data_IF_275428569648
#
_entry.id   IF_275428569648
#
_cell.length_a   1.000
_cell.length_b   1.000
_cell.length_c   1.000
_cell.angle_alpha   90.00
_cell.angle_beta   90.00
_cell.angle_gamma   90.00
#
_symmetry.space_group_name_H-M   'P 1'
#
loop_
_entity.id
_entity.type
_entity.pdbx_description
1 polymer ?
#
# COMPACT_ATOMS: atom_id res chain seq x y z
N UNK A 1 12.30 2.63 3.88
CA UNK A 1 11.89 3.53 4.67
C UNK A 1 10.06 2.94 4.75
N UNK A 2 9.57 2.79 3.62
CA UNK A 2 8.19 1.91 3.77
C UNK A 2 7.69 0.98 3.16
N UNK A 3 7.28 0.09 3.98
CA UNK A 3 7.08 -1.46 3.05
C UNK A 3 5.55 -1.72 3.45
N UNK A 4 4.93 -2.38 2.03
CA UNK A 4 3.61 -2.12 2.31
C UNK A 4 3.25 -2.95 1.23
N UNK A 5 1.66 -3.27 1.21
CA UNK A 5 0.62 -4.10 -0.38
C UNK A 5 0.61 -3.04 -1.54
N UNK A 6 0.25 -3.54 -2.67
CA UNK A 6 -0.25 -2.70 -3.34
C UNK A 6 0.09 -1.52 -4.13
N UNK A 7 1.55 -1.04 -3.65
CA UNK A 7 2.02 0.19 -4.07
C UNK A 7 1.95 0.38 -5.98
N UNK A 8 1.28 1.22 -5.84
CA UNK A 8 1.01 1.71 -7.27
C UNK A 8 1.06 3.20 -7.40
N UNK A 9 1.46 3.22 -9.25
CA UNK A 9 0.72 4.47 -9.46
C UNK A 9 -0.42 4.98 -10.17
N UNK A 10 -0.70 6.34 -10.15
CA UNK A 10 -2.08 6.86 -10.42
C UNK A 10 -2.32 6.07 -11.88
N UNK A 11 -1.93 5.56 -12.82
CA UNK A 11 -1.59 5.23 -14.27
C UNK A 11 -2.59 3.94 -14.29
N UNK A 12 -1.92 3.01 -13.32
CA UNK A 12 -2.45 1.40 -12.90
C UNK A 12 -3.93 1.43 -12.37
N UNK A 13 -4.66 2.52 -12.06
CA UNK A 13 -6.00 2.90 -11.81
C UNK A 13 -6.65 3.83 -11.56
N UNK A 14 -6.69 4.48 -12.61
CA UNK A 14 -7.34 6.08 -12.97
C UNK A 14 -8.92 6.24 -12.18
N UNK A 15 -9.15 5.45 -12.29
CA UNK A 15 -10.79 5.46 -11.56
C UNK A 15 -10.67 5.15 -10.01
N UNK A 16 -9.78 5.26 -9.14
CA UNK A 16 -9.68 5.06 -7.80
C UNK A 16 -10.26 6.41 -7.21
N UNK A 17 -11.37 6.24 -6.81
CA UNK A 17 -12.19 7.77 -5.80
C UNK A 17 -10.94 8.11 -4.72
N UNK A 18 -10.11 7.58 -4.07
CA UNK A 18 -9.12 8.26 -2.79
C UNK A 18 -8.37 9.22 -3.47
N UNK A 19 -8.06 9.04 -5.03
CA UNK A 19 -7.14 9.80 -5.31
C UNK A 19 -7.40 11.51 -5.28
N UNK A 20 -8.32 11.86 -5.06
CA UNK A 20 -9.14 13.57 -4.69
C UNK A 20 -8.90 13.33 -3.41
N UNK A 21 -8.39 12.52 -2.63
CA UNK A 21 -8.47 12.51 -0.78
C UNK A 21 -6.91 12.81 -0.12
N UNK A 22 -6.41 13.78 -0.63
CA UNK A 22 -5.28 14.43 -0.53
C UNK A 22 -4.68 15.87 -1.02
N UNK A 23 -4.61 16.25 0.83
CA UNK A 23 -3.94 17.92 0.17
C UNK A 23 -2.68 17.93 1.13
N UNK A 24 -1.60 18.36 0.49
CA UNK A 24 0.06 18.53 1.01
C UNK A 24 0.35 19.81 0.79
N UNK A 25 0.08 20.53 1.75
CA UNK A 25 0.97 22.19 2.43
C UNK A 25 2.18 22.42 1.36
N UNK A 26 2.29 23.81 0.54
CA UNK A 26 2.95 24.06 -0.14
C UNK A 26 3.71 23.25 -1.44
N UNK A 27 2.83 22.28 -1.75
CA UNK A 27 3.09 21.16 -2.43
C UNK A 27 1.98 20.86 -3.52
N UNK A 28 2.21 21.81 -4.98
CA UNK A 28 1.49 21.42 -6.05
C UNK A 28 1.66 19.65 -6.49
N UNK A 29 0.39 19.18 -6.92
CA UNK A 29 0.82 17.98 -6.99
C UNK A 29 0.25 17.82 -8.38
N UNK A 30 0.67 16.48 -8.69
CA UNK A 30 0.18 16.22 -10.29
C UNK A 30 0.40 14.86 -10.23
N UNK A 31 -0.69 14.61 -10.86
CA UNK A 31 -0.89 12.51 -11.75
C UNK A 31 -0.15 12.24 -11.88
N UNK A 32 1.73 12.41 -11.96
CA UNK A 32 2.85 11.46 -11.78
C UNK A 32 2.87 11.61 -10.46
N UNK A 33 2.88 12.14 -9.46
CA UNK A 33 3.58 12.00 -8.12
C UNK A 33 2.97 11.47 -7.12
N UNK A 34 1.32 10.93 -7.65
CA UNK A 34 0.24 9.98 -6.64
C UNK A 34 0.69 8.84 -6.95
N UNK A 35 0.69 8.36 -5.84
CA UNK A 35 1.10 7.00 -5.49
C UNK A 35 0.26 6.49 -4.34
N UNK A 36 -0.46 5.10 -4.59
CA UNK A 36 -0.95 4.50 -3.70
C UNK A 36 -0.67 3.34 -2.93
N UNK A 37 -1.36 2.62 -2.01
CA UNK A 37 -0.67 1.65 -1.00
C UNK A 37 -1.90 1.12 -0.54
N UNK A 38 -2.07 0.02 0.07
CA UNK A 38 -2.71 -0.82 0.44
C UNK A 38 -2.31 -1.38 1.76
N UNK A 39 -2.63 -0.82 3.44
CA UNK A 39 -1.90 -0.64 4.24
C UNK A 39 -2.36 -1.15 5.65
N UNK A 40 -3.32 -2.90 5.25
CA UNK A 40 -3.55 -3.43 6.33
C UNK A 40 -1.90 -3.99 7.35
N UNK A 41 -1.22 -4.45 6.38
CA UNK A 41 -0.11 -4.63 7.18
C UNK A 41 1.38 -3.72 6.38
N UNK A 42 1.84 -2.79 7.29
CA UNK A 42 3.23 -1.71 6.76
C UNK A 42 4.28 -1.85 7.96
N UNK A 43 5.31 -0.89 7.12
CA UNK A 43 6.22 -0.90 8.00
C UNK A 43 7.19 0.43 7.92
N UNK A 44 7.30 0.98 8.51
CA UNK A 44 7.67 2.89 8.61
C UNK A 44 9.02 2.48 9.09
N UNK A 45 10.21 2.99 8.82
CA UNK A 45 11.32 3.26 9.31
C UNK A 45 11.47 5.09 10.32
N UNK A 46 12.24 5.11 11.20
CA UNK A 46 12.21 6.62 12.13
C UNK A 46 11.78 7.63 11.07
N UNK A 47 12.42 7.41 10.00
CA UNK A 47 12.66 8.49 8.94
C UNK A 47 11.43 8.62 8.36
N UNK A 48 10.64 8.12 7.71
CA UNK A 48 9.65 8.21 7.30
C UNK A 48 8.19 8.60 8.47
N UNK A 49 8.20 7.84 9.53
CA UNK A 49 7.36 8.65 10.70
C UNK A 49 7.43 9.88 10.94
N UNK A 50 8.96 10.44 11.03
CA UNK A 50 9.44 11.62 11.43
C UNK A 50 9.01 12.83 10.30
N UNK A 51 8.97 12.15 9.13
CA UNK A 51 8.37 13.15 8.06
C UNK A 51 7.02 13.11 7.86
N UNK A 52 6.13 12.08 8.27
CA UNK A 52 4.49 11.88 8.37
C UNK A 52 4.21 12.65 9.23
N UNK A 53 4.98 12.62 10.78
CA UNK A 53 4.46 13.48 11.59
C UNK A 53 4.62 15.17 11.48
N UNK A 54 5.74 15.32 10.65
CA UNK A 54 6.38 16.79 10.55
C UNK A 54 5.13 17.27 9.40
N UNK A 55 4.77 16.49 8.40
CA UNK A 55 3.64 17.08 7.59
C UNK A 55 2.41 17.11 8.36
N UNK A 56 2.09 16.19 8.92
CA UNK A 56 0.67 16.26 9.49
C UNK A 56 0.78 17.69 10.65
N UNK A 57 1.49 17.89 11.46
CA UNK A 57 1.92 19.05 12.08
C UNK A 57 1.46 20.28 11.06
N UNK A 58 2.34 20.55 9.88
CA UNK A 58 2.13 21.44 9.09
C UNK A 58 0.72 21.72 8.25
N UNK A 59 -0.08 20.79 8.51
CA UNK A 59 -1.42 20.30 7.90
C UNK A 59 -2.03 19.55 6.77
N UNK A 60 -0.69 18.69 6.13
CA UNK A 60 -0.89 17.84 4.89
C UNK A 60 -2.18 16.90 5.32
N UNK A 61 -3.09 16.17 4.30
CA UNK A 61 -4.06 15.10 4.97
C UNK A 61 -4.24 14.81 3.44
N UNK A 62 -5.33 13.76 4.00
CA UNK A 62 -6.30 13.04 3.04
C UNK A 62 -6.05 11.61 3.86
N UNK A 63 -6.72 10.45 2.68
CA UNK A 63 -6.75 9.60 3.16
C UNK A 63 -5.37 8.26 3.28
N UNK A 64 -4.95 7.57 4.10
CA UNK A 64 -3.69 7.26 4.38
C UNK A 64 -3.06 6.24 3.45
N UNK A 65 -3.93 5.42 2.32
CA UNK A 65 -4.02 5.21 1.39
C UNK A 65 -3.16 5.43 -0.08
N UNK A 66 -3.37 7.30 0.00
CA UNK A 66 -2.98 7.90 -1.36
C UNK A 66 -1.83 9.10 -0.22
N UNK A 67 -2.09 9.28 0.57
CA UNK A 67 -1.20 10.57 1.37
C UNK A 67 0.40 10.03 1.71
N UNK A 68 -0.09 8.94 2.56
CA UNK A 68 1.84 8.28 2.56
C UNK A 68 2.54 7.80 1.63
N UNK A 69 2.12 7.23 0.45
CA UNK A 69 2.77 6.90 -0.56
C UNK A 69 3.24 8.03 -1.63
N UNK A 70 2.37 8.79 -1.78
CA UNK A 70 2.42 10.29 -2.09
C UNK A 70 3.07 10.59 -1.80
N UNK A 71 3.43 11.39 -0.05
CA UNK A 71 4.32 12.23 0.59
C UNK A 71 5.55 11.47 0.31
N UNK A 72 5.58 10.15 0.57
CA UNK A 72 7.00 9.55 0.46
C UNK A 72 7.66 9.63 -0.52
N UNK A 73 6.94 9.38 -1.81
CA UNK A 73 7.74 9.85 -3.02
C UNK A 73 8.11 11.51 -2.85
N UNK A 74 7.44 12.54 -2.57
CA UNK A 74 7.53 13.94 -2.48
C UNK A 74 9.12 14.12 -2.23
N UNK A 75 9.23 13.39 -1.16
CA UNK A 75 10.66 13.41 -0.36
C UNK A 75 11.55 12.80 -0.35
N UNK A 76 11.31 11.05 -1.59
CA UNK A 76 12.36 10.39 -2.26
C UNK A 76 12.60 9.68 -1.10
N UNK A 77 11.97 8.75 -0.24
CA UNK A 77 12.10 7.98 0.38
C UNK A 77 11.84 6.84 -0.56
N UNK A 78 12.64 5.41 0.23
CA UNK A 78 12.43 4.37 -0.72
C UNK A 78 11.74 3.66 0.20
N UNK A 79 10.53 3.21 -1.04
CA UNK A 79 9.29 2.69 -0.95
C UNK A 79 9.73 0.83 -1.49
N UNK A 80 9.16 0.39 -1.14
CA UNK A 80 8.98 -1.42 -1.45
C UNK A 80 7.58 -2.40 -1.50
N UNK A 81 6.85 -2.44 -1.92
CA UNK A 81 6.02 -3.53 -2.22
C UNK A 81 6.45 -5.06 -1.07
N UNK A 82 6.00 -5.56 -0.44
CA UNK A 82 6.34 -7.15 -0.08
C UNK A 82 5.92 -7.94 -1.11
N UNK A 83 4.88 -7.66 -2.38
CA UNK A 83 4.51 -8.79 -2.85
C UNK A 83 3.73 -8.20 -4.03
N UNK A 84 3.15 -9.10 -4.65
CA UNK A 84 2.29 -8.57 -5.80
C UNK A 84 3.13 -9.01 -7.47
N UNK A 85 2.75 -7.70 -8.25
CA UNK A 85 3.49 -7.82 -9.49
C UNK A 85 3.61 -6.16 -9.90
N UNK A 86 4.21 -5.38 -9.24
CA UNK A 86 4.19 -3.87 -9.18
C UNK A 86 5.47 -3.73 -9.65
N UNK A 87 6.00 -2.60 -9.61
CA UNK A 87 7.05 -2.06 -9.76
C UNK A 87 7.90 -1.79 -8.68
N UNK A 88 7.11 -1.47 -7.73
CA UNK A 88 7.77 -1.70 -6.26
C UNK A 88 7.92 -2.66 -5.60
N UNK A 89 7.84 -3.87 -6.36
CA UNK A 89 8.01 -5.17 -5.32
C UNK A 89 9.75 -5.33 -4.90
N UNK A 90 10.04 -5.68 -4.01
CA UNK A 90 11.40 -6.22 -3.50
C UNK A 90 11.72 -7.44 -4.40
N UNK A 91 13.46 -7.03 -4.73
CA UNK A 91 13.97 -8.25 -5.58
C UNK A 91 13.54 -9.83 -5.15
N UNK A 92 13.30 -10.42 -5.54
CA UNK A 92 12.66 -12.13 -5.37
C UNK A 92 11.33 -12.03 -4.55
N UNK A 93 10.53 -10.62 -4.25
CA UNK A 93 9.48 -11.05 -3.28
C UNK A 93 8.38 -11.03 -4.40
N UNK A 94 8.43 -11.25 -5.39
CA UNK A 94 6.79 -11.35 -6.65
C UNK A 94 6.20 -12.39 -6.71
N UNK A 95 5.01 -12.12 -6.45
CA UNK A 95 4.01 -13.52 -5.99
C UNK A 95 4.59 -14.45 -4.58
N UNK A 96 5.28 -13.64 -3.61
CA UNK A 96 5.51 -14.62 -2.49
C UNK A 96 4.70 -13.92 -1.10
N UNK A 97 3.83 -13.84 -1.28
CA UNK A 97 3.24 -13.43 0.28
C UNK A 97 1.53 -13.09 -0.16
N UNK A 98 1.67 -12.75 -1.08
CA UNK A 98 0.19 -12.26 -1.53
C UNK A 98 0.23 -12.46 -3.20
N UNK A 99 -1.02 -12.17 -3.97
CA UNK A 99 -1.24 -12.29 -5.22
C UNK A 99 -2.33 -11.09 -5.91
N UNK A 100 -1.83 -10.34 -6.57
CA UNK A 100 -3.00 -9.54 -7.28
C UNK A 100 -4.26 -10.19 -7.97
N UNK A 101 -4.13 -11.47 -8.27
CA UNK A 101 -5.14 -12.02 -8.55
C UNK A 101 -6.36 -12.74 -7.48
N UNK A 102 -7.55 -12.11 -7.91
CA UNK A 102 -8.27 -12.42 -6.56
C UNK A 102 -8.68 -14.08 -6.88
N UNK A 103 -8.48 -14.97 -7.64
CA UNK A 103 -8.68 -15.97 -7.86
C UNK A 103 -7.52 -16.70 -8.44
N UNK A 104 -6.13 -16.45 -7.95
CA UNK A 104 -4.98 -16.77 -7.39
C UNK A 104 -5.21 -17.60 -5.82
N UNK A 105 -5.44 -18.92 -5.99
CA UNK A 105 -4.91 -19.19 -4.78
C UNK A 105 -3.26 -19.38 -4.50
N UNK A 106 -3.01 -18.58 -4.04
CA UNK A 106 -1.61 -18.38 -3.91
C UNK A 106 -1.03 -19.97 -3.29
N UNK A 107 -0.01 -20.47 -3.99
CA UNK A 107 0.54 -21.92 -3.68
C UNK A 107 0.57 -21.37 -2.32
N UNK A 108 1.90 -22.14 -1.99
CA UNK A 108 2.40 -22.89 -0.25
C UNK A 108 3.20 -21.55 -0.14
N UNK A 109 3.36 -20.47 -0.53
CA UNK A 109 4.60 -19.66 -0.45
C UNK A 109 3.09 -18.49 0.29
N UNK A 110 2.20 -18.26 -0.02
CA UNK A 110 1.16 -17.18 0.09
C UNK A 110 1.22 -16.94 2.00
N UNK A 111 1.27 -16.08 2.35
CA UNK A 111 0.86 -16.18 3.86
C UNK A 111 -0.22 -15.22 3.97
N UNK A 112 -0.77 -14.23 2.99
CA UNK A 112 -1.94 -12.34 3.39
C UNK A 112 -2.80 -12.99 2.14
N UNK A 113 -4.02 -13.08 2.53
CA UNK A 113 -5.12 -12.65 1.71
C UNK A 113 -5.63 -11.73 1.63
N UNK A 114 -5.74 -10.82 0.63
CA UNK A 114 -6.74 -9.56 0.94
C UNK A 114 -7.53 -9.29 0.30
N UNK A 115 -8.01 -10.06 -0.81
CA UNK A 115 -9.04 -9.91 -1.32
C UNK A 115 -9.73 -11.26 -1.84
N UNK A 116 -10.64 -11.68 -2.25
CA UNK A 116 -12.04 -10.69 -1.70
C UNK A 116 -12.28 -11.08 -0.07
N UNK A 117 -13.04 -10.11 0.66
CA UNK A 117 -13.62 -10.14 2.08
C UNK A 117 -13.80 -11.39 1.87
N UNK A 118 -13.69 -12.00 3.41
CA UNK A 118 -13.72 -13.03 3.82
C UNK A 118 -14.32 -13.62 5.04
N UNK A 119 -15.29 -14.42 4.59
CA UNK A 119 -16.18 -15.02 6.45
C UNK A 119 -14.99 -16.14 7.44
N UNK A 120 -15.90 -15.86 8.62
CA UNK A 120 -15.02 -16.95 9.47
C UNK A 120 -14.66 -18.30 8.85
N UNK A 121 -15.82 -18.59 8.50
CA UNK A 121 -16.22 -20.23 7.73
C UNK A 121 -14.97 -20.93 6.52
N UNK A 122 -14.52 -19.02 5.64
CA UNK A 122 -13.30 -19.46 4.63
C UNK A 122 -11.89 -19.17 5.42
N UNK A 123 -11.70 -18.88 6.72
CA UNK A 123 -10.42 -19.18 7.52
C UNK A 123 -9.89 -19.97 7.67
N UNK A 124 -10.29 -21.42 7.03
CA UNK A 124 -9.67 -22.42 7.39
C UNK A 124 -8.20 -22.57 7.48
N UNK A 125 -7.29 -21.92 6.72
CA UNK A 125 -5.91 -22.58 6.63
C UNK A 125 -4.71 -21.66 8.00
N UNK A 126 -4.56 -22.42 8.80
CA UNK A 126 -3.54 -21.72 10.26
C UNK A 126 -2.06 -21.17 9.46
N UNK A 127 -1.37 -19.96 9.93
CA UNK A 127 -0.59 -19.54 9.40
C UNK A 127 -0.80 -18.73 8.45
N UNK A 128 -2.16 -18.24 8.07
CA UNK A 128 -2.52 -17.21 7.23
C UNK A 128 -3.12 -15.93 7.65
N UNK A 129 -2.74 -14.39 7.28
CA UNK A 129 -3.40 -13.58 7.59
C UNK A 129 -4.35 -12.81 6.36
N UNK A 130 -5.85 -13.12 6.81
CA UNK A 130 -7.00 -12.42 6.08
C UNK A 130 -7.29 -11.04 6.26
N UNK A 131 -7.66 -10.44 5.29
CA UNK A 131 -8.29 -8.84 5.32
C UNK A 131 -9.02 -8.62 4.15
N UNK A 132 -10.01 -8.05 4.24
CA UNK A 132 -11.03 -8.02 5.51
C UNK A 132 -11.90 -8.82 5.79
N UNK A 133 -11.88 -9.73 7.34
CA UNK A 133 -12.82 -10.39 7.61
C UNK A 133 -14.52 -9.61 7.55
N UNK A 134 -15.53 -10.48 7.48
CA UNK A 134 -16.74 -10.10 7.82
C UNK A 134 -17.53 -10.89 8.64
#
# INVERSE_FOLDING_TARGET
DFISAHIGDFSGNTRWTRWKEIELVNIKLNHKMLLRSFNPICRFSDRALSLLNERCLLGDRGHNEVLMPTLFKCFNLKMSDFGGNGRFIYTGCSGLFYTDDPNDVCGDKCTHRFRPAHTEGEMALSGMIYHPVK
#
